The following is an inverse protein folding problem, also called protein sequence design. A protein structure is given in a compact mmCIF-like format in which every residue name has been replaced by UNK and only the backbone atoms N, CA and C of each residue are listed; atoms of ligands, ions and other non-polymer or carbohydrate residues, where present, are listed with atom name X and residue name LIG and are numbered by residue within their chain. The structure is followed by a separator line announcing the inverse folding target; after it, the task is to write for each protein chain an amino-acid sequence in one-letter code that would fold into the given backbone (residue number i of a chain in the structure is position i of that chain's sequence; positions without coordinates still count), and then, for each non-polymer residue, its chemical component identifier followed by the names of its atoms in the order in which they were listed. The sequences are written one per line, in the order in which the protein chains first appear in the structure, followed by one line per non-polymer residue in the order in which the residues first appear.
data_IF_347522257250
#
_entry.id   IF_347522257250
#
_cell.length_a   1.000
_cell.length_b   1.000
_cell.length_c   1.000
_cell.angle_alpha   90.00
_cell.angle_beta   90.00
_cell.angle_gamma   90.00
#
_symmetry.space_group_name_H-M   'P 1'
#
loop_
_entity.id
_entity.type
_entity.pdbx_description
1 polymer ?
#
# COMPACT_ATOMS: atom_id res chain seq x y z
N UNK A 1 -21.13 22.34 20.22
CA UNK A 1 -20.63 21.07 20.11
C UNK A 1 -20.69 20.50 18.99
N UNK A 2 -19.62 21.30 18.08
CA UNK A 2 -19.40 21.01 16.75
C UNK A 2 -17.77 21.73 16.56
N UNK A 3 -17.34 21.85 17.38
CA UNK A 3 -15.23 21.81 17.45
C UNK A 3 -14.10 21.04 17.98
N UNK A 4 -14.97 19.14 17.41
CA UNK A 4 -13.81 18.76 17.88
C UNK A 4 -13.39 17.56 16.77
N UNK A 5 -13.82 18.06 15.32
CA UNK A 5 -13.67 17.50 14.23
C UNK A 5 -13.00 17.97 13.37
N UNK A 6 -11.98 18.79 13.62
CA UNK A 6 -11.17 19.54 13.00
C UNK A 6 -9.21 19.30 13.36
N UNK A 7 -9.42 18.14 14.41
CA UNK A 7 -7.99 18.48 14.97
C UNK A 7 -7.73 17.10 15.27
N UNK A 8 -8.48 16.29 14.42
CA UNK A 8 -7.72 14.85 14.33
C UNK A 8 -6.71 14.46 13.14
N UNK A 9 -6.79 15.39 12.03
CA UNK A 9 -6.11 15.34 10.73
C UNK A 9 -4.50 15.39 11.09
N UNK A 10 -4.09 16.17 11.64
CA UNK A 10 -2.63 16.78 11.88
C UNK A 10 -1.64 15.82 12.24
N UNK A 11 -1.62 14.88 12.59
CA UNK A 11 -0.58 13.85 13.34
C UNK A 11 -0.55 12.57 12.76
N UNK A 12 0.15 12.70 11.21
CA UNK A 12 0.39 11.79 10.16
C UNK A 12 2.41 11.77 10.81
N UNK A 13 2.52 10.47 11.45
CA UNK A 13 3.91 10.30 11.75
C UNK A 13 4.94 9.79 10.17
N UNK A 14 5.56 10.66 10.28
CA UNK A 14 6.07 10.39 8.89
C UNK A 14 7.80 9.84 8.49
N UNK A 15 7.83 8.17 8.50
CA UNK A 15 9.57 8.02 8.90
C UNK A 15 9.90 7.52 7.55
N UNK A 16 10.75 7.42 7.56
CA UNK A 16 12.38 7.46 6.09
C UNK A 16 13.09 6.45 6.41
N UNK A 17 12.52 5.09 5.54
CA UNK A 17 13.59 3.98 5.26
C UNK A 17 14.55 3.94 4.33
N UNK A 18 16.00 3.99 4.40
CA UNK A 18 16.65 3.57 3.74
C UNK A 18 16.65 2.72 2.92
N UNK A 19 16.96 2.58 1.21
CA UNK A 19 16.40 1.20 0.27
C UNK A 19 18.05 0.84 0.33
N UNK A 20 17.74 -0.42 0.55
CA UNK A 20 19.07 -1.64 0.58
C UNK A 20 19.41 -1.44 -0.88
N UNK A 21 21.14 -1.64 -0.52
CA UNK A 21 21.93 -1.57 -2.17
C UNK A 21 21.54 -0.25 -2.76
N UNK A 22 21.47 0.53 -1.84
CA UNK A 22 22.44 2.42 -2.49
C UNK A 22 23.56 2.40 -1.79
N UNK A 23 24.22 3.19 -2.65
CA UNK A 23 25.82 4.05 -1.60
C UNK A 23 25.75 5.59 -1.50
N UNK A 24 24.43 6.12 -2.37
CA UNK A 24 24.52 7.60 -1.89
C UNK A 24 23.25 7.63 -1.02
N UNK A 25 22.93 8.19 0.04
CA UNK A 25 22.09 8.92 0.72
C UNK A 25 21.63 10.19 0.72
N UNK A 26 22.82 10.78 0.42
CA UNK A 26 22.25 12.16 -0.21
C UNK A 26 21.16 12.40 -1.09
N UNK A 27 20.78 11.18 -1.84
CA UNK A 27 19.63 11.52 -2.92
C UNK A 27 18.71 11.13 -2.40
N UNK A 28 17.18 11.66 -2.39
CA UNK A 28 15.95 11.29 -2.03
C UNK A 28 14.96 10.10 -2.48
N UNK A 29 15.56 10.00 -3.67
CA UNK A 29 15.44 8.15 -4.72
C UNK A 29 15.93 7.39 -3.34
N UNK A 30 16.81 7.60 -2.34
CA UNK A 30 17.21 6.25 -1.87
C UNK A 30 16.50 6.25 -0.83
N UNK A 31 15.34 6.43 -0.36
CA UNK A 31 14.85 6.45 0.79
C UNK A 31 13.09 5.93 0.24
N UNK A 32 12.00 5.50 1.07
CA UNK A 32 11.20 4.85 0.95
C UNK A 32 10.35 6.08 2.14
N UNK A 33 9.79 7.11 2.11
CA UNK A 33 8.71 7.85 3.12
C UNK A 33 7.77 6.48 3.36
N UNK A 34 7.18 6.45 4.62
CA UNK A 34 6.10 5.62 5.21
C UNK A 34 5.32 6.60 5.97
N UNK A 35 3.95 7.04 5.59
CA UNK A 35 2.99 7.63 6.77
C UNK A 35 2.30 6.98 7.21
N UNK A 36 2.84 6.81 8.97
CA UNK A 36 1.96 5.84 9.91
C UNK A 36 0.75 6.88 10.45
N UNK A 37 -0.37 6.33 9.97
CA UNK A 37 -1.53 6.85 10.30
C UNK A 37 -1.98 6.12 11.93
N UNK A 38 -2.61 6.73 12.19
CA UNK A 38 -3.32 6.83 13.74
C UNK A 38 -3.96 5.60 13.35
N UNK A 39 -4.51 4.73 14.65
CA UNK A 39 -4.83 3.51 14.45
C UNK A 39 -6.80 3.52 14.05
N UNK A 40 -7.25 4.65 14.22
CA UNK A 40 -8.23 5.17 13.37
C UNK A 40 -8.32 5.39 12.25
N UNK A 41 -7.48 5.92 12.02
CA UNK A 41 -6.96 6.24 10.00
C UNK A 41 -6.89 5.29 9.28
N UNK A 42 -6.02 3.82 9.71
CA UNK A 42 -5.74 2.62 9.39
C UNK A 42 -7.22 1.55 9.49
N UNK A 43 -8.16 2.02 10.82
CA UNK A 43 -9.42 1.10 10.81
C UNK A 43 -9.93 1.96 9.22
N UNK A 44 -10.55 3.20 8.88
CA UNK A 44 -11.31 4.07 7.95
C UNK A 44 -10.66 3.21 6.49
N UNK A 45 -9.20 3.41 6.30
CA UNK A 45 -8.92 3.09 5.44
C UNK A 45 -9.11 1.18 5.01
N UNK A 46 -8.87 0.84 5.99
CA UNK A 46 -9.58 -0.64 6.28
C UNK A 46 -10.97 -0.84 5.28
N UNK A 47 -11.89 -0.58 5.87
CA UNK A 47 -13.35 -0.68 5.60
C UNK A 47 -13.16 -0.36 4.04
N UNK A 48 -13.18 1.09 3.54
CA UNK A 48 -12.74 1.27 1.89
C UNK A 48 -12.10 0.50 1.25
N UNK A 49 -11.06 -0.24 1.75
CA UNK A 49 -10.49 -1.06 1.00
C UNK A 49 -11.13 -1.94 0.86
N UNK A 50 -12.06 -2.10 1.08
CA UNK A 50 -12.44 -3.91 1.78
C UNK A 50 -14.24 -3.80 0.52
N UNK A 51 -14.46 -2.21 1.03
CA UNK A 51 -15.62 -2.31 -0.20
C UNK A 51 -15.46 -2.15 -1.75
N UNK A 52 -13.93 -1.05 -2.21
CA UNK A 52 -13.56 -0.82 -3.41
C UNK A 52 -13.20 -2.79 -3.72
N UNK A 53 -12.50 -3.36 -3.34
CA UNK A 53 -12.36 -4.63 -3.61
C UNK A 53 -13.21 -5.51 -4.48
N UNK A 54 -14.13 -5.62 -3.48
CA UNK A 54 -15.68 -6.17 -3.84
C UNK A 54 -16.02 -5.65 -5.10
N UNK A 55 -15.92 -4.60 -6.00
CA UNK A 55 -16.37 -3.75 -7.02
C UNK A 55 -15.40 -3.85 -8.00
N UNK A 56 -14.22 -3.85 -7.22
CA UNK A 56 -12.91 -3.98 -8.56
C UNK A 56 -12.36 -5.15 -8.86
N UNK A 57 -12.38 -6.10 -7.76
CA UNK A 57 -12.40 -7.67 -8.52
C UNK A 57 -12.69 -8.71 -9.59
N UNK A 58 -14.21 -8.54 -9.82
CA UNK A 58 -14.51 -8.96 -10.81
C UNK A 58 -14.37 -8.09 -12.16
N UNK A 59 -13.32 -6.79 -12.08
CA UNK A 59 -13.29 -6.34 -13.31
C UNK A 59 -11.56 -6.20 -13.52
N UNK A 60 -10.88 -6.93 -12.78
CA UNK A 60 -9.34 -7.21 -12.63
C UNK A 60 -9.09 -8.00 -13.78
N UNK A 61 -7.56 -7.64 -14.36
CA UNK A 61 -7.17 -8.92 -15.56
C UNK A 61 -6.65 -9.90 -14.69
N UNK A 62 -6.96 -11.20 -15.15
CA UNK A 62 -6.54 -12.44 -14.73
C UNK A 62 -4.87 -12.45 -14.25
N UNK A 63 -4.19 -11.93 -15.31
CA UNK A 63 -2.88 -11.86 -14.74
C UNK A 63 -2.23 -10.61 -13.76
N UNK A 64 -3.08 -10.03 -13.10
CA UNK A 64 -2.96 -8.57 -11.96
C UNK A 64 -2.48 -10.27 -10.78
N UNK A 65 -1.47 -10.20 -10.59
CA UNK A 65 -0.84 -10.45 -8.94
C UNK A 65 -0.56 -10.23 -8.12
N UNK A 66 -0.35 -8.77 -7.75
CA UNK A 66 -0.17 -7.49 -6.84
C UNK A 66 -1.36 -7.49 -6.39
N UNK A 67 -1.78 -7.54 -4.76
CA UNK A 67 -2.80 -6.80 -4.13
C UNK A 67 -4.09 -8.20 -4.27
N UNK A 68 -3.92 -8.87 -5.14
CA UNK A 68 -5.06 -9.57 -4.87
C UNK A 68 -5.10 -10.94 -3.97
N UNK A 69 -5.98 -11.00 -3.40
CA UNK A 69 -6.18 -12.54 -2.14
C UNK A 69 -5.86 -13.98 -2.98
N UNK A 70 -5.21 -14.34 -2.21
CA UNK A 70 -4.81 -16.09 -2.65
C UNK A 70 -3.68 -16.16 -4.07
N UNK A 71 -3.17 -14.85 -4.34
CA UNK A 71 -2.33 -14.45 -5.28
C UNK A 71 -1.03 -13.92 -4.73
N UNK A 72 0.42 -14.81 -5.04
CA UNK A 72 1.52 -14.49 -4.46
C UNK A 72 2.50 -13.77 -5.64
N UNK A 73 3.72 -13.29 -5.70
CA UNK A 73 4.48 -12.97 -6.81
C UNK A 73 5.15 -14.20 -7.42
N UNK A 74 4.88 -15.24 -6.54
CA UNK A 74 5.81 -16.68 -7.24
C UNK A 74 4.69 -17.05 -8.15
N UNK A 75 3.63 -16.75 -7.74
CA UNK A 75 2.55 -17.32 -9.12
C UNK A 75 2.67 -16.44 -10.93
N UNK A 76 2.93 -15.58 -10.16
CA UNK A 76 3.74 -14.68 -11.37
C UNK A 76 4.66 -14.91 -12.15
N UNK A 77 6.04 -15.70 -11.83
CA UNK A 77 7.00 -16.45 -12.41
C UNK A 77 6.49 -17.98 -12.56
N UNK A 78 5.69 -18.24 -12.33
CA UNK A 78 5.18 -19.49 -12.68
C UNK A 78 4.45 -19.67 -14.19
N UNK A 79 3.79 -18.61 -13.87
CA UNK A 79 2.92 -17.41 -15.39
C UNK A 79 3.63 -17.49 -16.79
N UNK A 80 4.85 -16.66 -16.04
CA UNK A 80 6.12 -16.12 -17.10
C UNK A 80 7.15 -17.60 -17.35
N UNK A 81 7.41 -18.31 -16.95
CA UNK A 81 7.92 -19.23 -17.18
C UNK A 81 7.22 -20.46 -17.78
N UNK A 82 5.78 -20.63 -17.73
CA UNK A 82 4.96 -21.70 -18.80
C UNK A 82 4.95 -20.94 -19.85
N UNK A 83 4.94 -19.94 -20.14
CA UNK A 83 5.05 -18.95 -21.64
C UNK A 83 6.06 -18.84 -22.09
N UNK A 84 7.30 -19.31 -21.86
CA UNK A 84 8.63 -19.18 -22.59
C UNK A 84 8.47 -20.47 -22.86
#
# INVERSE_FOLDING_TARGET
MIATFHSFQNTVQHTVIPKPGKDDYSRPKSYRPIRLLSVMGKTVERMLVCRIKWHIMPKLQARQYGFIPQRRTEDSLYDLMTHI
#
